data_IF_620527357293
#
_entry.id   IF_620527357293
#
_cell.length_a   1.000
_cell.length_b   1.000
_cell.length_c   1.000
_cell.angle_alpha   90.00
_cell.angle_beta   90.00
_cell.angle_gamma   90.00
#
_symmetry.space_group_name_H-M   'P 1'
#
loop_
_entity.id
_entity.type
_entity.pdbx_description
1 polymer ?
#
# COMPACT_ATOMS: atom_id res chain seq x y z
N UNK A 1 13.43 -20.93 13.94
CA UNK A 1 11.98 -20.90 14.09
C UNK A 1 11.79 -19.58 13.81
N UNK A 2 12.23 -18.80 13.26
CA UNK A 2 12.00 -17.39 12.56
C UNK A 2 11.53 -17.55 11.41
N UNK A 3 11.90 -18.76 10.41
CA UNK A 3 11.27 -18.77 9.27
C UNK A 3 9.88 -18.82 9.17
N UNK A 4 9.21 -19.93 9.42
CA UNK A 4 7.89 -20.06 9.33
C UNK A 4 6.72 -18.46 9.91
N UNK A 5 7.21 -17.95 10.47
CA UNK A 5 6.55 -16.98 10.75
C UNK A 5 6.33 -15.91 9.58
N UNK A 6 7.85 -15.58 9.39
CA UNK A 6 7.70 -14.58 7.52
C UNK A 6 7.42 -15.55 6.68
N UNK A 7 6.88 -16.57 6.15
CA UNK A 7 6.19 -17.19 5.23
C UNK A 7 5.15 -16.98 5.33
N UNK A 8 4.18 -17.62 6.47
CA UNK A 8 2.97 -17.49 6.93
C UNK A 8 2.45 -15.37 6.75
N UNK A 9 3.20 -14.99 7.42
CA UNK A 9 2.91 -13.48 7.50
C UNK A 9 3.49 -12.73 6.06
N UNK A 10 4.19 -13.36 4.67
CA UNK A 10 4.30 -13.04 3.61
C UNK A 10 2.84 -13.58 2.91
N UNK A 11 2.38 -14.97 2.87
CA UNK A 11 1.24 -15.39 2.56
C UNK A 11 -0.09 -14.92 2.72
N UNK A 12 -0.44 -14.32 4.00
CA UNK A 12 -1.21 -13.33 4.39
C UNK A 12 -1.31 -12.13 3.62
N UNK A 13 0.15 -11.40 3.42
CA UNK A 13 0.40 -9.66 2.96
C UNK A 13 -0.13 -10.23 0.96
N UNK A 14 0.08 -11.65 0.61
CA UNK A 14 -0.32 -11.84 -0.97
C UNK A 14 -1.74 -11.92 -1.12
N UNK A 15 -2.59 -12.70 -0.13
CA UNK A 15 -4.01 -12.49 -0.10
C UNK A 15 -4.70 -11.12 0.22
N UNK A 16 -4.45 -10.91 1.21
CA UNK A 16 -4.61 -8.94 1.18
C UNK A 16 -4.40 -8.05 0.07
N UNK A 17 -3.18 -8.22 -0.23
CA UNK A 17 -3.06 -7.72 -2.33
C UNK A 17 -3.99 -8.12 -3.25
N UNK A 18 -4.61 -9.31 -2.86
CA UNK A 18 -5.37 -9.62 -3.93
C UNK A 18 -7.21 -8.97 -3.34
N UNK A 19 -7.06 -8.96 -2.38
CA UNK A 19 -8.68 -8.63 -1.77
C UNK A 19 -8.35 -6.72 -2.63
N UNK A 20 -7.59 -6.20 -2.07
CA UNK A 20 -7.27 -5.30 -2.53
C UNK A 20 -7.85 -4.42 -3.77
N UNK A 21 -6.79 -5.35 -4.56
CA UNK A 21 -7.34 -5.34 -6.50
C UNK A 21 -9.02 -5.59 -6.51
N UNK A 22 -9.47 -6.64 -5.62
CA UNK A 22 -10.87 -6.82 -6.42
C UNK A 22 -11.59 -5.83 -5.96
N UNK A 23 -11.32 -5.17 -4.17
CA UNK A 23 -11.88 -4.03 -4.31
C UNK A 23 -11.66 -2.93 -5.05
N UNK A 24 -10.73 -2.78 -5.55
CA UNK A 24 -10.65 -1.43 -6.79
C UNK A 24 -11.23 -1.94 -7.71
N UNK A 25 -11.18 -3.16 -8.32
CA UNK A 25 -11.80 -3.95 -9.59
C UNK A 25 -13.62 -3.61 -9.34
N UNK A 26 -14.13 -3.54 -8.52
CA UNK A 26 -15.75 -3.42 -7.65
C UNK A 26 -16.18 -1.81 -7.92
N UNK A 27 -14.49 -0.98 -7.85
CA UNK A 27 -15.00 0.51 -7.40
C UNK A 27 -15.00 0.95 -5.87
N UNK A 28 -14.36 -0.18 -5.21
CA UNK A 28 -14.88 0.11 -3.81
C UNK A 28 -13.45 0.59 -3.51
N UNK A 29 -12.77 1.73 -3.56
CA UNK A 29 -11.81 2.11 -3.41
C UNK A 29 -11.58 2.73 -1.93
N UNK A 30 -12.66 2.75 -0.76
CA UNK A 30 -12.72 2.79 0.90
C UNK A 30 -12.32 1.53 1.19
N UNK A 31 -12.78 0.00 0.38
CA UNK A 31 -12.38 -0.98 1.07
C UNK A 31 -11.06 -1.10 0.92
N UNK A 32 -10.59 -1.05 -0.25
CA UNK A 32 -9.14 -1.13 -0.87
C UNK A 32 -8.19 -0.24 0.11
N UNK A 33 -8.64 1.03 0.69
CA UNK A 33 -7.36 1.94 1.33
C UNK A 33 -7.61 1.71 2.78
N UNK A 34 -8.43 0.51 3.24
CA UNK A 34 -9.03 -0.14 4.44
C UNK A 34 -7.80 -0.92 4.53
N UNK A 35 -8.27 -2.09 3.62
CA UNK A 35 -6.85 -3.52 3.74
C UNK A 35 -5.08 -2.64 3.13
N UNK A 36 -5.11 -1.87 2.49
CA UNK A 36 -3.78 -1.31 2.48
C UNK A 36 -3.47 -0.79 3.72
N UNK A 37 -4.47 0.11 4.67
CA UNK A 37 -3.81 0.73 6.15
C UNK A 37 -3.18 -0.65 7.15
N UNK A 38 -4.21 -1.68 6.43
CA UNK A 38 -4.29 -2.88 7.64
C UNK A 38 -2.94 -3.52 7.10
N UNK A 39 -2.42 -3.48 6.10
CA UNK A 39 -1.18 -3.83 5.73
C UNK A 39 -0.14 -3.28 6.18
N UNK A 40 -0.15 -1.53 6.02
CA UNK A 40 0.97 -0.68 6.01
C UNK A 40 0.86 -0.80 7.94
N UNK A 41 0.29 -1.27 8.75
CA UNK A 41 0.37 -1.83 9.92
C UNK A 41 1.15 -2.83 10.11
N UNK A 42 1.04 -3.91 9.38
CA UNK A 42 1.59 -5.54 9.76
C UNK A 42 3.12 -4.93 8.72
N UNK A 43 3.50 -4.34 7.68
CA UNK A 43 4.42 -4.25 7.24
C UNK A 43 5.51 -3.17 7.78
N UNK A 44 5.47 -2.41 8.96
CA UNK A 44 6.06 -1.83 9.86
C UNK A 44 7.62 -2.32 10.54
N UNK A 45 7.28 -3.27 10.57
CA UNK A 45 8.23 -4.55 10.99
C UNK A 45 9.21 -5.39 10.62
N UNK A 46 8.81 -5.04 8.92
CA UNK A 46 9.65 -6.07 7.74
C UNK A 46 10.39 -5.25 6.99
N UNK A 47 9.86 -4.64 5.64
CA UNK A 47 10.88 -3.81 4.80
C UNK A 47 10.39 -2.29 4.49
N UNK A 48 11.55 -1.37 4.43
CA UNK A 48 10.72 -0.49 3.72
C UNK A 48 10.37 -0.40 2.28
N UNK A 49 11.45 -1.00 1.59
CA UNK A 49 10.96 -1.35 -0.08
C UNK A 49 8.89 -1.39 -0.18
N UNK A 50 8.78 -2.42 0.24
CA UNK A 50 7.38 -3.31 0.34
C UNK A 50 6.17 -2.12 1.08
N UNK A 51 6.80 -1.87 2.43
CA UNK A 51 6.04 -0.44 2.84
C UNK A 51 6.00 0.97 1.84
N UNK A 52 6.77 1.24 1.18
CA UNK A 52 7.06 2.36 0.05
C UNK A 52 5.95 2.00 -0.80
N UNK A 53 5.83 0.88 -1.40
CA UNK A 53 5.00 0.33 -2.47
C UNK A 53 3.42 0.34 -2.11
N UNK A 54 3.41 -0.33 -0.98
CA UNK A 54 1.88 -0.12 -0.46
C UNK A 54 1.11 1.45 -0.09
N UNK A 55 2.51 2.35 0.46
CA UNK A 55 2.29 4.15 0.32
C UNK A 55 1.59 3.88 -1.35
N UNK A 56 1.89 3.70 -2.17
CA UNK A 56 2.15 3.97 -3.57
C UNK A 56 0.51 3.47 -3.92
N UNK A 57 0.19 2.29 -3.50
CA UNK A 57 -1.12 1.87 -3.85
C UNK A 57 -1.97 2.21 -3.37
N UNK A 58 -2.13 2.65 -2.06
CA UNK A 58 -3.30 3.21 -1.61
C UNK A 58 -2.98 4.87 -1.77
N UNK A 59 -2.01 5.69 -2.14
CA UNK A 59 -2.33 7.03 -3.23
C UNK A 59 -3.04 6.43 -4.31
N UNK A 60 -3.05 5.39 -5.06
CA UNK A 60 -3.46 5.68 -6.69
C UNK A 60 -5.43 4.84 -5.88
N UNK A 61 -4.92 4.66 -5.24
CA UNK A 61 -7.02 4.71 -4.43
C UNK A 61 -7.60 5.51 -4.06
N UNK A 62 -6.83 6.32 -3.30
CA UNK A 62 -7.31 7.74 -2.51
C UNK A 62 -7.30 8.23 -3.89
N UNK A 63 -6.49 8.36 -4.99
CA UNK A 63 -6.51 9.73 -6.48
C UNK A 63 -7.84 9.09 -6.77
N UNK A 64 -8.08 7.73 -7.09
CA UNK A 64 -9.27 7.36 -7.71
C UNK A 64 -10.34 7.59 -6.91
N UNK A 65 -10.41 7.49 -5.78
CA UNK A 65 -11.33 8.22 -4.86
C UNK A 65 -11.79 9.82 -4.70
N UNK A 66 -10.77 10.90 -5.38
CA UNK A 66 -10.57 11.84 -5.44
C UNK A 66 -10.60 12.76 -4.23
N UNK A 67 -9.77 12.02 -2.98
CA UNK A 67 -9.45 11.90 -1.97
C UNK A 67 -8.06 12.69 -1.86
N UNK A 68 -8.11 13.46 -3.36
CA UNK A 68 -6.56 14.24 -3.64
C UNK A 68 -5.19 14.45 -2.50
N UNK A 69 -5.83 15.16 -1.22
CA UNK A 69 -4.67 16.12 -0.04
C UNK A 69 -4.44 14.30 0.38
N UNK A 70 -5.17 13.00 0.67
CA UNK A 70 -4.66 12.02 1.18
C UNK A 70 -3.73 11.54 0.59
N UNK A 71 -4.06 11.23 -0.89
CA UNK A 71 -3.30 11.11 -1.70
C UNK A 71 -2.04 11.29 -1.80
N UNK A 72 -1.43 12.88 -1.95
CA UNK A 72 -0.40 13.46 -2.11
C UNK A 72 0.62 13.35 -0.72
N UNK A 73 -0.43 13.01 0.49
CA UNK A 73 0.17 12.23 1.79
C UNK A 73 1.05 11.28 1.29
N UNK A 74 0.09 10.19 1.22
CA UNK A 74 0.94 9.03 0.71
C UNK A 74 1.95 8.85 -0.52
N UNK A 75 1.95 9.51 -1.36
CA UNK A 75 3.03 9.57 -2.24
C UNK A 75 4.11 10.48 -1.40
N UNK A 76 4.46 11.27 -0.72
CA UNK A 76 5.16 11.94 0.12
C UNK A 76 6.15 11.06 1.23
N UNK A 77 5.07 10.24 1.71
CA UNK A 77 5.04 9.15 2.34
C UNK A 77 6.12 7.74 1.59
N UNK A 78 5.74 7.66 0.48
CA UNK A 78 6.43 6.26 -0.76
C UNK A 78 7.89 7.07 -0.58
N UNK A 79 7.85 7.77 -1.04
CA UNK A 79 9.07 8.67 -1.18
C UNK A 79 9.84 8.59 -0.27
N UNK A 80 9.30 9.31 0.67
CA UNK A 80 10.46 9.46 2.14
C UNK A 80 10.81 7.84 2.33
N UNK A 81 10.19 6.77 2.51
CA UNK A 81 10.96 5.27 2.88
C UNK A 81 11.50 4.84 2.01
N UNK A 82 11.50 5.37 0.32
CA UNK A 82 12.06 5.06 -0.71
C UNK A 82 12.19 5.78 -1.78
N UNK A 83 13.33 6.56 -1.78
CA UNK A 83 13.24 7.94 -2.06
C UNK A 83 13.51 7.46 -4.36
N UNK A 84 14.03 5.31 -4.17
CA UNK A 84 13.56 5.50 -5.40
C UNK A 84 12.26 4.72 -6.39
N UNK A 85 10.90 4.70 -5.34
CA UNK A 85 9.71 4.53 -6.08
C UNK A 85 9.48 5.57 -7.00
N UNK A 86 9.53 4.84 -8.12
CA UNK A 86 8.91 5.53 -9.03
C UNK A 86 7.74 6.14 -9.33
N UNK A 87 6.70 5.27 -8.76
CA UNK A 87 5.42 5.11 -8.52
C UNK A 87 4.72 6.39 -7.59
N UNK A 88 5.33 6.36 -6.61
CA UNK A 88 5.16 7.65 -5.58
C UNK A 88 4.94 9.20 -6.43
N UNK A 89 6.27 9.36 -7.56
CA UNK A 89 6.72 10.65 -8.32
C UNK A 89 5.59 10.45 -9.23
N UNK A 90 5.50 9.77 -9.55
CA UNK A 90 4.13 9.10 -10.84
C UNK A 90 2.46 9.70 -10.59
N UNK A 91 2.40 9.03 -9.08
CA UNK A 91 1.02 9.53 -8.58
C UNK A 91 0.86 10.82 -8.09
N UNK A 92 2.27 11.88 -8.34
CA UNK A 92 1.98 13.00 -7.32
C UNK A 92 1.79 14.08 -8.40
N UNK A 93 1.44 13.87 -9.79
CA UNK A 93 2.14 14.52 -11.28
C UNK A 93 0.36 14.08 -11.97
#
# INVERSE_FOLDING_TARGET
>A
MASHGNEIMNMSMQEMKLDAFDAILRGDCDDAVGIYTRMISIAGNVENDELSSLFSDRAACRLLAKQFQLGLEDCDRAISINERNIDGYVQKW
#
